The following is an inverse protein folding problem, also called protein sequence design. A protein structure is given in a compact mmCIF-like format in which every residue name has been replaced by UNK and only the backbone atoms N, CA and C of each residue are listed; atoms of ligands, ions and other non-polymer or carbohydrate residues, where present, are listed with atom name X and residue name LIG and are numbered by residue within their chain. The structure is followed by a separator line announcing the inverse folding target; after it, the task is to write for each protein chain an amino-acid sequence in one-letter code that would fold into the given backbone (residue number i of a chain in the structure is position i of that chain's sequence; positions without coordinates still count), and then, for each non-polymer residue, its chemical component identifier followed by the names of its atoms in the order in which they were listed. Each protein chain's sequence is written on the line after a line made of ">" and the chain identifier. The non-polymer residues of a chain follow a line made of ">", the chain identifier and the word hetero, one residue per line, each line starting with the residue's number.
data_IF_057936599392
#
_entry.id   IF_057936599392
#
_cell.length_a   1.000
_cell.length_b   1.000
_cell.length_c   1.000
_cell.angle_alpha   90.00
_cell.angle_beta   90.00
_cell.angle_gamma   90.00
#
_symmetry.space_group_name_H-M   'P 1'
#
loop_
_entity.id
_entity.type
_entity.pdbx_description
1 polymer ?
#
# COMPACT_ATOMS: atom_id res chain seq x y z
N UNK A 1 -54.79 43.92 13.61
CA UNK A 1 -54.07 42.50 13.49
C UNK A 1 -52.85 42.52 13.81
N UNK A 2 -51.10 42.07 14.36
CA UNK A 2 -50.38 42.10 14.03
C UNK A 2 -49.36 40.87 13.39
N UNK A 3 -49.07 40.97 12.50
CA UNK A 3 -47.91 40.07 11.51
C UNK A 3 -47.02 39.52 12.25
N UNK A 4 -46.64 38.24 12.74
CA UNK A 4 -45.49 37.95 13.56
C UNK A 4 -44.32 37.87 11.96
N UNK A 5 -43.02 37.64 12.43
CA UNK A 5 -41.64 37.96 12.18
C UNK A 5 -41.31 36.60 11.59
N UNK A 6 -41.44 35.46 11.09
CA UNK A 6 -41.42 34.71 10.51
C UNK A 6 -40.23 33.80 9.87
N UNK A 7 -39.84 34.96 8.80
CA UNK A 7 -39.10 34.67 7.62
C UNK A 7 -37.66 34.66 7.79
N UNK A 8 -37.27 35.70 8.73
CA UNK A 8 -35.31 35.96 8.98
C UNK A 8 -34.71 35.02 9.20
N UNK A 9 -35.13 34.32 10.43
CA UNK A 9 -34.47 33.75 11.03
C UNK A 9 -33.83 32.32 10.36
N UNK A 10 -34.82 31.56 9.33
CA UNK A 10 -34.73 30.37 8.87
C UNK A 10 -33.46 30.80 7.90
N UNK A 11 -33.34 32.12 7.19
CA UNK A 11 -32.72 32.57 5.91
C UNK A 11 -31.24 32.73 6.35
N UNK A 12 -30.71 33.54 7.80
CA UNK A 12 -29.66 33.29 8.63
C UNK A 12 -28.94 32.06 8.69
N UNK A 13 -29.85 31.24 9.17
CA UNK A 13 -29.29 29.62 9.61
C UNK A 13 -28.59 29.23 8.34
N UNK A 14 -29.61 28.95 7.09
CA UNK A 14 -29.07 27.84 5.86
C UNK A 14 -28.00 28.90 5.78
N UNK A 15 -27.90 30.38 5.48
CA UNK A 15 -26.35 30.87 5.10
C UNK A 15 -24.75 30.92 5.27
N UNK A 16 -25.28 30.57 7.02
CA UNK A 16 -24.44 29.86 8.17
C UNK A 16 -23.81 28.69 8.16
N UNK A 17 -24.74 27.58 7.28
CA UNK A 17 -24.66 26.57 7.29
C UNK A 17 -23.85 26.53 5.88
N UNK A 18 -24.21 27.15 4.93
CA UNK A 18 -23.26 27.03 3.22
C UNK A 18 -22.09 27.61 3.50
N UNK A 19 -21.63 28.67 4.15
CA UNK A 19 -20.80 29.25 4.49
C UNK A 19 -19.78 28.58 5.31
N UNK A 20 -20.43 28.43 6.56
CA UNK A 20 -19.63 26.82 7.87
C UNK A 20 -18.95 26.28 6.82
N UNK A 21 -19.50 25.22 5.98
CA UNK A 21 -19.52 24.11 4.46
C UNK A 21 -17.79 24.64 3.90
N UNK A 22 -18.67 25.77 3.21
CA UNK A 22 -17.57 26.50 2.11
C UNK A 22 -15.96 26.12 2.55
N UNK A 23 -16.01 27.49 3.81
CA UNK A 23 -14.61 27.63 4.64
C UNK A 23 -13.88 26.29 5.00
N UNK A 24 -14.80 25.31 5.39
CA UNK A 24 -14.35 23.99 5.99
C UNK A 24 -13.54 23.17 4.60
N UNK A 25 -14.29 23.36 3.00
CA UNK A 25 -14.24 22.70 2.27
C UNK A 25 -12.85 23.53 1.32
N UNK A 26 -12.62 24.30 1.98
CA UNK A 26 -11.38 25.00 1.12
C UNK A 26 -10.40 25.22 2.19
N UNK A 27 -10.07 24.37 3.23
CA UNK A 27 -8.84 24.07 4.56
C UNK A 27 -8.12 22.87 4.22
N UNK A 28 -8.81 21.72 3.50
CA UNK A 28 -8.19 20.64 2.89
C UNK A 28 -7.88 21.07 1.60
N UNK A 29 -7.94 21.74 1.07
CA UNK A 29 -7.37 22.07 -0.51
C UNK A 29 -6.08 22.45 -0.01
N UNK A 30 -5.08 21.17 -0.53
CA UNK A 30 -3.75 21.14 -0.83
C UNK A 30 -3.19 22.48 -0.75
N UNK A 31 -2.31 22.18 0.52
CA UNK A 31 -1.17 23.34 0.34
C UNK A 31 -0.23 22.79 -0.90
N UNK A 32 -0.23 23.35 -1.42
CA UNK A 32 0.96 22.43 -2.56
C UNK A 32 2.15 22.42 -2.44
N UNK A 33 2.48 21.47 -2.39
CA UNK A 33 3.91 20.80 -2.17
C UNK A 33 4.93 21.73 -2.24
N UNK A 34 5.76 22.41 -0.53
CA UNK A 34 6.71 23.54 -1.27
C UNK A 34 7.99 22.94 -1.85
N UNK A 35 8.11 23.48 -3.01
CA UNK A 35 8.63 23.13 -4.19
C UNK A 35 10.10 23.20 -3.87
N UNK A 36 10.27 23.99 -2.55
CA UNK A 36 11.76 23.55 -2.10
C UNK A 36 12.05 22.54 -1.55
N UNK A 37 11.36 21.95 -0.96
CA UNK A 37 12.02 20.91 -0.17
C UNK A 37 11.92 19.39 -0.83
N UNK A 38 11.67 19.80 -2.60
CA UNK A 38 12.24 18.53 -3.32
C UNK A 38 12.55 18.53 -4.82
N UNK A 39 13.49 19.68 -4.47
CA UNK A 39 14.90 19.82 -5.13
C UNK A 39 15.93 19.03 -4.92
N UNK A 40 16.10 18.41 -6.41
CA UNK A 40 16.99 17.36 -6.24
C UNK A 40 16.23 15.70 -5.57
N UNK A 41 15.62 15.93 -5.08
CA UNK A 41 15.03 14.56 -4.87
C UNK A 41 14.81 13.63 -6.43
N UNK A 42 14.79 12.30 -6.09
CA UNK A 42 14.65 11.42 -7.55
C UNK A 42 13.19 10.67 -7.52
N UNK A 43 11.99 11.26 -8.63
CA UNK A 43 11.21 10.76 -8.26
C UNK A 43 10.60 9.55 -9.51
N UNK A 44 10.63 8.44 -8.87
CA UNK A 44 10.36 6.82 -9.23
C UNK A 44 9.46 7.75 -11.02
N UNK A 45 9.73 7.09 -11.79
CA UNK A 45 8.74 6.70 -12.81
C UNK A 45 7.49 6.02 -12.55
N UNK A 46 6.26 6.26 -13.15
CA UNK A 46 4.78 6.04 -13.34
C UNK A 46 5.20 4.17 -13.57
N UNK A 47 4.75 3.36 -13.39
CA UNK A 47 4.90 1.98 -13.15
C UNK A 47 4.17 1.71 -14.96
N UNK A 48 4.13 0.90 -15.52
CA UNK A 48 3.59 0.56 -16.41
C UNK A 48 3.94 -1.36 -17.09
N UNK A 49 3.27 -1.49 -17.87
CA UNK A 49 2.81 -2.71 -18.40
C UNK A 49 4.35 -3.20 -18.95
N UNK A 50 5.21 -3.85 -18.62
CA UNK A 50 6.72 -4.06 -19.47
C UNK A 50 6.49 -5.51 -20.66
N UNK A 51 4.83 -5.91 -20.44
CA UNK A 51 4.90 -6.78 -21.25
C UNK A 51 6.18 -8.74 -21.31
N UNK A 52 5.93 -8.62 -19.89
CA UNK A 52 7.49 -9.80 -19.39
C UNK A 52 5.92 -10.87 -19.19
N UNK A 53 6.54 -12.09 -19.41
CA UNK A 53 6.21 -12.89 -19.68
C UNK A 53 5.54 -13.47 -18.36
N UNK A 54 6.08 -13.55 -17.15
CA UNK A 54 6.10 -13.84 -15.59
C UNK A 54 5.58 -12.14 -14.97
N UNK A 55 5.02 -12.07 -14.14
CA UNK A 55 3.92 -10.59 -13.94
C UNK A 55 4.32 -10.75 -12.34
N UNK A 56 4.40 -9.90 -11.47
CA UNK A 56 4.40 -9.92 -10.05
C UNK A 56 2.58 -9.23 -9.60
N UNK A 57 2.17 -10.18 -9.04
CA UNK A 57 0.58 -10.21 -8.44
C UNK A 57 0.19 -9.31 -7.34
N UNK A 58 -0.06 -8.40 -7.31
CA UNK A 58 -0.75 -7.93 -5.97
C UNK A 58 -2.11 -8.33 -5.41
N UNK A 59 -1.54 -8.80 -3.71
CA UNK A 59 -2.70 -9.44 -3.42
C UNK A 59 -3.30 -8.21 -2.05
N UNK A 60 -4.77 -7.64 -1.62
CA UNK A 60 -4.44 -7.42 -0.34
C UNK A 60 -5.78 -8.36 0.25
N UNK A 61 -5.43 -8.55 0.91
CA UNK A 61 -5.94 -9.65 1.99
C UNK A 61 -6.24 -9.53 3.19
N UNK A 62 -8.04 -9.28 3.44
CA UNK A 62 -8.31 -8.59 4.48
C UNK A 62 -9.67 -9.77 5.23
N UNK A 63 -9.29 -9.95 6.77
CA UNK A 63 -10.53 -11.34 6.75
C UNK A 63 -11.47 -10.57 7.57
N UNK A 64 -12.12 -11.42 8.21
CA UNK A 64 -13.79 -10.61 8.00
C UNK A 64 -14.03 -9.55 9.14
N UNK A 65 -12.86 -9.89 10.56
CA UNK A 65 -13.07 -8.94 11.49
C UNK A 65 -12.13 -8.06 11.02
N UNK A 66 -11.65 -7.68 10.15
CA UNK A 66 -11.17 -6.35 9.45
C UNK A 66 -11.56 -5.70 8.45
N UNK A 67 -11.36 -3.75 8.38
CA UNK A 67 -11.58 -3.10 7.37
C UNK A 67 -10.47 -2.78 6.17
N UNK A 68 -11.22 -2.64 4.94
CA UNK A 68 -10.15 -2.40 3.81
C UNK A 68 -9.65 -0.89 4.17
N UNK A 69 -8.36 -0.59 4.36
CA UNK A 69 -7.77 0.57 4.49
C UNK A 69 -8.27 1.24 3.79
N UNK A 70 -8.21 2.78 3.76
CA UNK A 70 -8.44 3.68 2.80
C UNK A 70 -7.29 4.10 1.65
N UNK A 71 -7.53 3.86 0.44
CA UNK A 71 -6.65 4.78 -0.21
C UNK A 71 -5.54 3.34 -0.70
N UNK A 72 -5.80 2.07 -0.29
CA UNK A 72 -4.59 1.21 -0.29
C UNK A 72 -4.35 0.92 -1.31
N UNK A 73 -5.14 1.26 -2.78
CA UNK A 73 -4.70 1.04 -4.49
C UNK A 73 -3.80 2.02 -4.55
N UNK A 74 -4.09 3.14 -4.26
CA UNK A 74 -2.95 4.43 -4.60
C UNK A 74 -1.93 3.96 -3.70
N UNK A 75 -1.79 3.72 -2.47
CA UNK A 75 -0.70 3.21 -1.73
C UNK A 75 0.37 2.29 -2.20
N UNK A 76 -0.45 1.20 -2.46
CA UNK A 76 -0.05 -0.02 -3.17
C UNK A 76 0.92 0.71 -4.63
N UNK A 77 0.64 1.35 -5.47
CA UNK A 77 0.78 1.73 -6.32
C UNK A 77 2.31 2.60 -6.24
N UNK A 78 2.06 3.88 -4.93
CA UNK A 78 3.18 4.40 -4.87
C UNK A 78 4.57 3.44 -3.82
N UNK A 79 3.98 2.68 -3.18
CA UNK A 79 5.33 1.39 -2.71
C UNK A 79 6.03 0.66 -3.89
N UNK A 80 4.83 -0.03 -5.12
CA UNK A 80 5.36 -0.38 -6.03
C UNK A 80 6.36 0.00 -7.08
N UNK A 81 6.07 1.13 -7.19
CA UNK A 81 6.76 2.30 -7.94
C UNK A 81 7.97 2.52 -7.67
N UNK A 82 8.46 2.73 -5.73
CA UNK A 82 9.85 2.56 -5.59
C UNK A 82 10.34 1.77 -5.45
N UNK A 83 10.01 0.32 -4.90
CA UNK A 83 10.34 -0.50 -5.48
C UNK A 83 10.70 -1.00 -6.44
N UNK A 84 10.24 -0.97 -7.68
CA UNK A 84 10.26 -1.19 -9.32
C UNK A 84 11.52 -0.24 -9.68
N UNK A 85 11.67 0.64 -9.22
CA UNK A 85 12.81 2.25 -9.04
C UNK A 85 14.03 1.36 -8.46
N UNK A 86 14.41 0.85 -7.55
CA UNK A 86 15.15 0.25 -6.88
C UNK A 86 15.73 -0.94 -7.86
N UNK A 87 14.81 -1.56 -7.81
CA UNK A 87 15.12 -3.22 -8.63
C UNK A 87 16.21 -2.98 -9.78
N UNK A 88 15.22 -1.76 -10.68
CA UNK A 88 16.17 -1.33 -11.87
C UNK A 88 16.92 -0.55 -11.79
N UNK A 89 17.44 0.50 -11.11
CA UNK A 89 18.94 0.88 -10.64
C UNK A 89 19.64 0.19 -10.25
N UNK A 90 19.71 -0.99 -9.32
CA UNK A 90 20.28 -1.87 -8.60
C UNK A 90 20.86 -2.71 -9.60
N UNK A 91 20.10 -3.50 -10.41
CA UNK A 91 20.17 -4.32 -11.50
C UNK A 91 20.99 -3.78 -12.67
N UNK A 92 20.79 -2.61 -13.11
CA UNK A 92 21.43 -1.71 -13.99
C UNK A 92 23.11 -1.69 -13.29
N UNK A 93 23.00 -1.05 -12.12
CA UNK A 93 24.31 -1.12 -11.68
C UNK A 93 25.35 -1.77 -11.62
N UNK A 94 24.64 -2.82 -11.44
CA UNK A 94 25.70 -3.84 -11.81
C UNK A 94 25.26 -5.45 -13.03
N UNK A 95 25.04 -4.17 -14.16
CA UNK A 95 25.44 -4.49 -15.56
C UNK A 95 24.29 -5.39 -15.60
N UNK A 96 23.05 -5.44 -15.53
CA UNK A 96 22.42 -6.52 -15.84
C UNK A 96 21.59 -5.52 -16.85
N UNK A 97 21.70 -6.63 -17.94
CA UNK A 97 20.39 -6.25 -19.10
C UNK A 97 18.64 -6.11 -18.50
N UNK A 98 18.38 -5.12 -17.85
CA UNK A 98 17.13 -5.07 -17.29
C UNK A 98 15.61 -4.11 -17.91
N UNK A 99 14.99 -4.69 -18.21
CA UNK A 99 13.54 -3.58 -18.22
C UNK A 99 12.74 -3.37 -16.17
N UNK A 100 13.27 -4.02 -15.48
CA UNK A 100 12.81 -4.10 -14.03
C UNK A 100 11.66 -4.63 -13.42
N UNK A 101 11.09 -4.83 -12.83
CA UNK A 101 9.82 -5.27 -12.14
C UNK A 101 8.81 -5.33 -13.18
N UNK A 102 8.19 -5.97 -13.46
CA UNK A 102 6.43 -5.84 -14.48
C UNK A 102 5.39 -6.50 -13.73
N UNK A 103 4.13 -5.88 -13.50
CA UNK A 103 2.99 -6.26 -12.61
C UNK A 103 2.03 -6.58 -13.46
N UNK A 104 1.21 -7.06 -12.78
CA UNK A 104 -0.09 -7.31 -13.74
C UNK A 104 -0.87 -5.64 -13.38
N UNK A 105 -1.97 -5.97 -14.86
CA UNK A 105 -2.43 -4.33 -14.56
C UNK A 105 -3.92 -4.98 -15.19
N UNK A 106 -4.43 -3.72 -14.73
CA UNK A 106 -6.04 -4.09 -15.20
C UNK A 106 -6.15 -3.25 -16.61
N UNK A 107 -7.16 -3.66 -17.68
CA UNK A 107 -7.88 -3.09 -18.80
C UNK A 107 -7.86 -1.54 -18.75
N UNK A 108 -7.46 -0.91 -17.96
CA UNK A 108 -7.75 0.50 -18.16
C UNK A 108 -5.88 1.08 -17.94
N UNK A 109 -5.18 0.39 -17.79
CA UNK A 109 -3.81 0.47 -17.44
C UNK A 109 -3.41 0.60 -15.78
N UNK A 110 -3.85 1.22 -15.50
CA UNK A 110 -3.81 0.84 -12.92
C UNK A 110 -3.36 -0.28 -12.72
N UNK A 111 -2.65 -0.33 -12.11
CA UNK A 111 -1.58 -1.50 -11.58
C UNK A 111 -3.02 -2.61 -10.97
N UNK A 112 -3.20 -3.55 -10.82
CA UNK A 112 -4.06 -4.60 -10.55
C UNK A 112 -3.82 -4.91 -9.16
N UNK A 113 -4.47 -4.34 -8.23
CA UNK A 113 -4.59 -4.99 -7.19
C UNK A 113 -5.75 -5.67 -6.55
N UNK A 114 -5.54 -7.24 -6.34
CA UNK A 114 -6.55 -8.22 -6.42
C UNK A 114 -7.01 -7.97 -4.99
N UNK A 115 -8.23 -7.56 -3.88
CA UNK A 115 -8.69 -7.04 -3.23
C UNK A 115 -9.52 -9.02 -2.47
N UNK A 116 -8.73 -9.34 -1.73
CA UNK A 116 -9.86 -10.40 -1.17
C UNK A 116 -10.10 -10.37 0.42
N UNK A 117 -11.19 -10.30 0.31
CA UNK A 117 -11.80 -10.95 1.58
C UNK A 117 -12.30 -11.67 1.94
N UNK A 118 -11.64 -12.24 2.69
CA UNK A 118 -11.12 -13.34 3.32
C UNK A 118 -12.59 -14.04 4.04
N UNK A 119 -12.55 -15.42 4.24
CA UNK A 119 -13.78 -16.22 4.53
C UNK A 119 -13.74 -16.01 5.88
N UNK A 120 -12.86 -15.88 7.09
CA UNK A 120 -12.48 -16.21 8.04
C UNK A 120 -12.15 -14.80 8.87
N UNK A 121 -12.22 -15.01 10.20
CA UNK A 121 -11.37 -13.83 10.97
C UNK A 121 -9.61 -13.99 11.60
N UNK A 122 -8.99 -12.65 11.47
CA UNK A 122 -8.13 -12.82 11.97
C UNK A 122 -6.94 -13.83 12.34
N UNK A 123 -7.74 -14.32 13.26
CA UNK A 123 -7.14 -15.40 13.89
C UNK A 123 -6.65 -16.76 14.09
N UNK A 124 -8.20 -16.89 12.94
CA UNK A 124 -8.17 -18.33 12.02
C UNK A 124 -6.58 -18.57 11.06
N UNK A 125 -5.91 -17.04 10.58
CA UNK A 125 -5.39 -16.84 9.49
C UNK A 125 -3.71 -17.50 10.03
N UNK A 126 -3.71 -16.79 11.72
CA UNK A 126 -2.34 -16.67 12.77
C UNK A 126 -2.38 -17.72 13.65
N UNK A 127 -3.28 -18.43 13.55
CA UNK A 127 -3.18 -19.37 14.99
C UNK A 127 -3.00 -18.94 15.88
N UNK A 128 -3.28 -19.80 17.49
CA UNK A 128 -2.73 -19.44 18.49
C UNK A 128 -2.08 -20.42 19.29
N UNK A 129 -1.27 -20.70 19.65
CA UNK A 129 -0.08 -19.71 19.50
C UNK A 129 -0.01 -19.04 17.71
N UNK A 130 0.60 -18.37 17.51
CA UNK A 130 1.13 -17.94 15.63
C UNK A 130 1.99 -18.71 15.18
N UNK A 131 1.50 -19.00 13.68
CA UNK A 131 1.97 -19.85 13.19
C UNK A 131 2.42 -19.57 11.72
N UNK A 132 3.51 -19.65 11.38
CA UNK A 132 3.71 -19.05 9.78
C UNK A 132 2.96 -19.84 8.97
N UNK A 133 3.22 -21.43 8.88
CA UNK A 133 2.69 -22.41 7.84
C UNK A 133 1.29 -22.25 7.99
N UNK A 134 0.58 -21.97 9.22
CA UNK A 134 -0.43 -21.62 8.97
C UNK A 134 -1.45 -20.39 8.08
N UNK A 135 -0.36 -19.65 9.02
CA UNK A 135 -0.96 -18.10 8.16
C UNK A 135 -0.69 -18.41 6.45
N UNK A 136 0.49 -18.54 6.00
CA UNK A 136 1.04 -18.78 4.72
C UNK A 136 0.05 -19.85 3.67
N UNK A 137 -0.36 -21.13 4.10
CA UNK A 137 -1.08 -22.16 3.59
C UNK A 137 -2.30 -21.63 3.65
N UNK A 138 -2.86 -20.91 4.49
CA UNK A 138 -4.46 -20.48 4.73
C UNK A 138 -4.44 -19.38 3.99
N UNK A 139 -3.89 -18.62 3.47
CA UNK A 139 -3.83 -17.56 2.94
C UNK A 139 -3.76 -17.46 1.21
N UNK A 140 -2.85 -18.51 0.82
CA UNK A 140 -2.21 -18.81 -0.08
C UNK A 140 -3.61 -19.81 -1.12
N UNK A 141 -4.29 -20.65 -0.10
CA UNK A 141 -5.29 -21.29 -0.47
C UNK A 141 -6.58 -20.57 -1.04
N UNK A 142 -7.09 -19.20 -0.28
CA UNK A 142 -8.04 -18.68 -0.67
C UNK A 142 -7.81 -17.57 -1.72
N UNK A 143 -6.75 -17.33 -1.85
CA UNK A 143 -6.05 -16.31 -2.97
C UNK A 143 -6.03 -17.22 -4.10
N UNK A 144 -5.42 -18.87 -4.15
CA UNK A 144 -5.67 -19.02 -5.64
C UNK A 144 -7.25 -19.38 -5.92
N UNK A 145 -7.91 -19.58 -4.72
CA UNK A 145 -9.71 -19.58 -5.43
C UNK A 145 -10.19 -18.44 -5.78
N UNK A 146 -9.62 -16.54 -5.43
CA UNK A 146 -9.61 -15.68 -6.06
C UNK A 146 -9.58 -15.31 -7.19
N UNK A 147 -7.81 -15.62 -6.87
CA UNK A 147 -7.09 -15.03 -8.56
C UNK A 147 -6.14 -16.28 -9.59
N UNK A 148 -7.32 -17.26 -8.97
CA UNK A 148 -6.59 -18.55 -9.56
C UNK A 148 -5.10 -18.76 -9.26
N UNK A 149 -4.38 -20.09 -9.87
CA UNK A 149 -3.56 -20.38 -9.42
C UNK A 149 -1.82 -19.38 -9.94
N UNK A 150 -1.03 -19.51 -9.10
CA UNK A 150 -0.24 -18.47 -9.31
C UNK A 150 1.34 -18.94 -10.14
N UNK A 151 1.08 -19.38 -11.04
CA UNK A 151 1.70 -20.12 -11.63
C UNK A 151 2.75 -19.06 -12.51
N UNK A 152 4.00 -18.85 -12.69
CA UNK A 152 4.65 -17.33 -13.43
C UNK A 152 4.35 -16.35 -13.24
N UNK A 153 3.80 -15.92 -11.55
CA UNK A 153 2.86 -15.03 -10.66
C UNK A 153 3.45 -15.15 -9.46
N UNK A 154 4.30 -14.61 -9.17
CA UNK A 154 5.00 -13.94 -7.46
C UNK A 154 4.27 -13.30 -7.02
N UNK A 155 3.86 -13.82 -5.73
CA UNK A 155 2.31 -13.02 -5.64
C UNK A 155 3.13 -12.08 -4.04
N UNK A 156 2.66 -10.75 -4.08
CA UNK A 156 3.37 -10.01 -2.59
C UNK A 156 1.87 -9.72 -2.51
N UNK A 157 1.48 -9.95 -0.71
CA UNK A 157 0.13 -10.47 -0.01
C UNK A 157 0.37 -8.86 1.00
N UNK A 158 -0.40 -8.11 0.75
CA UNK A 158 -0.99 -7.13 1.91
C UNK A 158 -1.47 -7.49 2.80
N UNK A 159 -1.43 -8.42 3.97
CA UNK A 159 -2.33 -8.55 5.21
C UNK A 159 -2.45 -8.52 6.36
N UNK A 160 -4.28 -8.07 6.34
CA UNK A 160 -4.69 -7.89 7.09
C UNK A 160 -4.89 -8.80 8.53
N UNK A 161 -4.47 -9.86 8.42
CA UNK A 161 -4.59 -10.70 9.40
C UNK A 161 -3.45 -10.86 10.55
N UNK A 162 -2.41 -10.09 10.63
CA UNK A 162 -0.99 -10.29 11.44
C UNK A 162 -0.07 -8.81 10.92
N UNK A 163 0.95 -8.74 11.55
CA UNK A 163 1.78 -7.92 11.59
C UNK A 163 3.25 -9.05 11.45
N UNK A 164 3.13 -9.65 10.06
CA UNK A 164 4.08 -10.55 9.37
C UNK A 164 4.83 -9.68 8.06
N UNK A 165 6.18 -10.60 8.08
CA UNK A 165 6.87 -10.13 6.63
C UNK A 165 7.63 -11.78 7.04
N UNK A 166 7.04 -12.42 5.90
CA UNK A 166 7.41 -14.43 5.73
C UNK A 166 7.14 -14.36 3.80
N UNK A 167 8.59 -14.93 3.22
CA UNK A 167 7.89 -15.59 1.86
C UNK A 167 8.57 -17.15 1.72
N UNK A 168 7.66 -17.48 1.17
CA UNK A 168 7.29 -18.94 0.56
C UNK A 168 7.97 -19.17 -0.68
N UNK A 169 9.32 -19.34 -1.16
CA UNK A 169 9.49 -19.71 -2.38
C UNK A 169 8.82 -20.98 -2.71
N UNK A 170 8.83 -21.00 -3.92
CA UNK A 170 8.18 -21.93 -4.35
C UNK A 170 9.21 -22.55 -5.68
N UNK A 171 9.38 -23.96 -5.54
CA UNK A 171 10.64 -24.59 -6.99
C UNK A 171 10.28 -24.59 -8.35
N UNK A 172 9.52 -23.40 -8.62
CA UNK A 172 8.64 -23.00 -9.80
C UNK A 172 9.48 -21.62 -10.31
N UNK A 173 10.15 -21.26 -11.03
CA UNK A 173 10.59 -20.30 -11.14
C UNK A 173 9.21 -18.76 -11.71
N UNK A 174 9.76 -18.08 -10.70
CA UNK A 174 9.16 -16.61 -10.70
C UNK A 174 7.60 -17.02 -10.50
N UNK A 175 7.81 -18.20 -8.86
CA UNK A 175 6.62 -18.45 -8.19
C UNK A 175 6.81 -18.60 -6.97
N UNK A 176 5.79 -18.30 -5.98
CA UNK A 176 5.82 -17.73 -4.79
C UNK A 176 5.17 -16.77 -3.79
N UNK A 177 5.01 -17.10 -2.84
CA UNK A 177 4.11 -15.85 -1.97
C UNK A 177 5.13 -15.33 -0.91
N UNK A 178 5.24 -14.08 -1.16
CA UNK A 178 5.53 -13.34 0.41
C UNK A 178 4.33 -12.61 1.04
N UNK A 179 4.51 -12.33 2.26
CA UNK A 179 3.07 -12.00 2.98
C UNK A 179 4.22 -10.87 4.03
N UNK A 180 3.04 -9.89 3.77
CA UNK A 180 3.66 -8.56 4.71
C UNK A 180 2.41 -7.77 4.95
N UNK A 181 2.38 -7.49 6.28
CA UNK A 181 1.61 -6.73 7.14
C UNK A 181 0.95 -5.71 5.96
N UNK A 182 -0.51 -5.44 6.42
CA UNK A 182 -1.48 -4.72 5.39
C UNK A 182 -1.01 -2.80 6.42
N UNK A 183 -0.72 -2.82 7.50
CA UNK A 183 -0.17 -1.83 8.24
C UNK A 183 0.97 -0.51 7.89
N UNK A 184 1.32 -1.34 6.63
CA UNK A 184 2.62 -0.43 5.64
C UNK A 184 1.24 0.59 5.19
N UNK A 185 0.05 0.15 4.98
CA UNK A 185 -0.87 1.15 4.38
C UNK A 185 -1.58 2.36 5.38
N UNK A 186 -0.75 2.15 6.62
CA UNK A 186 -1.34 3.43 7.24
C UNK A 186 -0.61 5.06 6.94
N UNK A 187 -1.38 6.02 7.29
CA UNK A 187 -1.11 7.33 6.26
C UNK A 187 -0.19 7.89 7.10
N UNK A 188 -0.10 7.60 8.56
CA UNK A 188 1.92 8.43 8.84
C UNK A 188 3.11 7.19 8.09
N UNK A 189 2.63 6.23 7.50
CA UNK A 189 3.62 5.14 6.90
C UNK A 189 3.82 5.56 5.44
N UNK A 190 2.77 5.60 4.71
CA UNK A 190 2.54 5.70 3.13
C UNK A 190 1.32 6.64 2.82
N UNK A 191 2.19 7.22 1.76
CA UNK A 191 1.33 8.33 1.29
C UNK A 191 0.71 8.07 -0.28
N UNK A 192 -0.53 8.39 -0.53
CA UNK A 192 -0.93 8.26 -1.56
C UNK A 192 -0.40 8.83 -3.05
N UNK A 193 0.52 9.81 -3.09
CA UNK A 193 1.16 10.04 -3.93
C UNK A 193 2.84 9.89 -3.47
N UNK A 194 3.50 9.61 -5.06
CA UNK A 194 4.79 9.15 -5.08
C UNK A 194 5.62 10.65 -4.52
N UNK A 195 5.14 12.18 -4.73
CA UNK A 195 6.20 13.11 -4.34
C UNK A 195 5.66 13.28 -2.60
N UNK A 196 4.52 12.89 -2.46
CA UNK A 196 4.73 12.82 -0.50
C UNK A 196 5.39 12.06 -0.29
N UNK A 197 5.41 10.50 -0.43
CA UNK A 197 6.12 8.98 0.01
C UNK A 197 7.48 9.37 -0.23
N UNK A 198 8.06 10.22 -1.36
CA UNK A 198 9.56 10.61 -1.38
C UNK A 198 9.84 11.80 0.16
N UNK A 199 8.72 12.38 0.32
CA UNK A 199 8.58 13.63 1.56
C UNK A 199 9.31 12.36 2.88
N UNK A 200 8.04 11.67 2.71
CA UNK A 200 8.27 11.04 4.58
C UNK A 200 9.89 10.35 3.90
N UNK A 201 10.22 9.91 3.26
CA UNK A 201 11.80 9.37 3.14
C UNK A 201 12.72 10.52 4.03
N UNK A 202 12.11 12.03 4.39
CA UNK A 202 13.19 12.49 4.66
C UNK A 202 12.51 13.81 5.96
N UNK A 203 11.37 13.00 5.91
CA UNK A 203 10.42 13.59 7.39
C UNK A 203 10.83 12.40 8.90
N UNK A 204 11.03 13.62 9.48
CA UNK A 204 11.20 13.16 11.03
C UNK A 204 10.58 13.33 12.11
N UNK A 205 8.82 13.80 11.47
CA UNK A 205 7.94 13.54 12.47
C UNK A 205 7.78 12.33 13.01
N UNK A 206 7.83 12.02 14.31
CA UNK A 206 7.45 11.22 15.01
C UNK A 206 5.81 10.55 14.60
N UNK A 207 6.36 9.02 14.61
CA UNK A 207 4.95 8.08 14.19
C UNK A 207 5.08 6.94 15.33
N UNK A 208 3.80 6.34 15.58
CA UNK A 208 3.97 4.94 15.95
C UNK A 208 4.59 4.24 15.14
N UNK A 209 5.08 3.11 15.65
CA UNK A 209 5.57 1.77 14.90
C UNK A 209 3.98 0.81 14.89
N UNK A 210 4.77 0.15 13.37
CA UNK A 210 3.94 -1.16 13.18
C UNK A 210 3.65 -2.08 14.40
N UNK A 211 4.35 -2.35 15.21
CA UNK A 211 4.66 -3.55 15.95
C UNK A 211 4.76 -2.60 17.34
N UNK A 212 4.33 -2.26 18.05
CA UNK A 212 4.36 -1.95 19.32
C UNK A 212 3.86 -0.28 19.52
N UNK A 213 3.90 0.11 20.90
CA UNK A 213 3.30 1.63 21.54
C UNK A 213 4.51 2.72 20.92
N UNK A 214 6.11 2.23 20.99
CA UNK A 214 7.09 3.13 20.64
C UNK A 214 7.09 4.00 19.50
N UNK A 215 7.39 5.10 19.69
CA UNK A 215 7.55 6.07 18.51
C UNK A 215 8.65 6.27 17.71
N UNK A 216 9.30 6.13 16.42
CA UNK A 216 10.02 6.70 15.72
C UNK A 216 9.74 7.60 14.44
N UNK A 217 11.07 8.39 14.04
CA UNK A 217 10.47 8.96 13.21
C UNK A 217 10.28 8.40 11.74
N UNK A 218 9.56 8.86 11.43
CA UNK A 218 8.39 8.64 9.94
C UNK A 218 9.28 7.94 8.75
N UNK A 219 10.69 8.98 8.84
CA UNK A 219 11.64 8.53 7.59
C UNK A 219 11.72 6.98 7.54
N UNK A 220 12.30 6.96 9.26
CA UNK A 220 13.01 5.52 9.66
C UNK A 220 11.57 4.27 9.53
N UNK A 221 10.60 4.48 9.88
CA UNK A 221 9.53 3.77 9.23
C UNK A 221 9.07 3.64 8.08
N UNK A 222 9.24 4.57 7.24
CA UNK A 222 8.58 4.15 5.73
C UNK A 222 9.92 3.70 4.97
N UNK A 223 10.94 4.17 5.63
CA UNK A 223 12.34 3.22 4.74
C UNK A 223 12.42 2.03 5.08
N UNK A 224 11.67 1.03 6.75
CA UNK A 224 12.09 0.21 6.57
C UNK A 224 10.95 -0.81 6.45
N UNK A 225 9.83 0.00 5.76
CA UNK A 225 8.51 -0.89 5.26
C UNK A 225 8.47 -0.71 3.71
N UNK A 226 9.49 0.05 3.03
CA UNK A 226 9.94 -0.23 1.63
C UNK A 226 10.48 -1.08 1.68
N UNK A 227 11.67 -1.28 2.82
CA UNK A 227 12.93 -2.48 2.75
C UNK A 227 12.49 -3.64 2.93
N UNK A 228 11.22 -4.06 3.69
CA UNK A 228 10.89 -4.92 3.83
C UNK A 228 9.95 -5.86 2.87
N UNK A 229 9.21 -4.65 2.23
CA UNK A 229 9.06 -4.77 0.57
C UNK A 229 10.06 -6.04 -0.31
N UNK A 230 10.91 -4.80 -0.51
CA UNK A 230 12.18 -5.09 -1.50
C UNK A 230 12.69 -7.04 -0.83
N UNK A 231 12.98 -6.85 0.31
CA UNK A 231 13.23 -7.75 0.82
C UNK A 231 12.62 -9.74 1.12
N UNK A 232 11.28 -9.47 1.19
CA UNK A 232 10.25 -10.22 0.76
C UNK A 232 10.15 -10.96 -0.33
N UNK A 233 9.74 -9.79 -1.37
CA UNK A 233 9.97 -10.17 -2.95
C UNK A 233 11.09 -10.78 -3.36
N UNK A 234 12.43 -10.44 -2.94
CA UNK A 234 13.43 -10.81 -3.13
C UNK A 234 13.62 -12.28 -3.01
N UNK A 235 13.02 -12.67 -1.72
CA UNK A 235 13.08 -14.43 -1.33
C UNK A 235 12.10 -14.91 -2.66
N UNK A 236 10.74 -14.42 -3.06
CA UNK A 236 10.59 -14.98 -3.92
C UNK A 236 10.64 -14.91 -5.75
N UNK A 237 11.80 -14.22 -5.14
CA UNK A 237 12.49 -14.37 -7.07
C UNK A 237 13.87 -15.44 -6.49
N UNK A 238 14.07 -15.70 -5.18
CA UNK A 238 15.26 -16.73 -5.45
C UNK A 238 16.39 -16.27 -4.79
N UNK A 239 16.44 -14.69 -4.73
CA UNK A 239 17.31 -13.89 -3.98
C UNK A 239 17.53 -14.06 -3.00
N UNK A 240 18.43 -15.07 -2.13
CA UNK A 240 18.62 -15.67 -0.81
C UNK A 240 19.55 -14.82 0.00
#
# INVERSE_FOLDING_TARGET
>A
MRFLPGSLLSAIVVLSLVLGLGLMAQRDRKKAPDPDKTQGLVIPPPLKDLGKDYKVRLVYFVPTDREVKPGYREKCEVLMRVVADVYRREMRANRHRTRGLDFEFAEDGRLKVHLVRAKQPSAFYTGEPFDIDRLLNTQQQEIWETTGYSRNRPTLVFSEAGAVAEARPIPHVYSGLACVSGDIFRDEVTASTIEEQIRYFMDQTPVRKVAGEDERPRNRESQTSNGVLIHELGHIFGML
#
